data_IF_771413391561
#
_entry.id   IF_771413391561
#
_cell.length_a   1.000
_cell.length_b   1.000
_cell.length_c   1.000
_cell.angle_alpha   90.00
_cell.angle_beta   90.00
_cell.angle_gamma   90.00
#
_symmetry.space_group_name_H-M   'P 1'
#
loop_
_entity.id
_entity.type
_entity.pdbx_description
1 polymer ?
#
# COMPACT_ATOMS: atom_id res chain seq x y z
N UNK A 1 -8.09 37.05 7.38
CA UNK A 1 -7.51 36.05 7.57
C UNK A 1 -6.31 35.77 7.59
N UNK A 2 -5.64 35.00 8.53
CA UNK A 2 -4.18 35.45 9.11
C UNK A 2 -3.22 34.36 7.71
N UNK A 3 -2.18 34.46 7.86
CA UNK A 3 -1.21 33.96 7.17
C UNK A 3 -1.21 32.88 7.15
N UNK A 4 -1.09 32.06 8.00
CA UNK A 4 -1.38 30.88 8.41
C UNK A 4 -2.49 29.69 8.07
N UNK A 5 -4.13 30.95 7.99
CA UNK A 5 -4.98 30.06 7.49
C UNK A 5 -5.07 29.90 6.05
N UNK A 6 -4.48 30.87 5.31
CA UNK A 6 -4.00 31.47 3.90
C UNK A 6 -2.84 30.02 3.30
N UNK A 7 -2.22 29.66 3.99
CA UNK A 7 -1.26 28.83 3.73
C UNK A 7 -1.93 27.78 4.06
N UNK A 8 -2.74 27.54 5.15
CA UNK A 8 -3.65 25.88 5.29
C UNK A 8 -4.01 25.57 3.94
N UNK A 9 -4.94 26.54 3.94
CA UNK A 9 -6.01 26.48 2.32
C UNK A 9 -5.44 26.35 1.12
N UNK A 10 -3.89 26.90 1.09
CA UNK A 10 -3.38 26.32 -0.28
C UNK A 10 -3.05 24.76 -0.03
N UNK A 11 -2.24 24.33 0.83
CA UNK A 11 -2.01 23.14 1.23
C UNK A 11 -3.16 22.01 1.06
N UNK A 12 -4.32 22.48 1.37
CA UNK A 12 -5.48 21.58 1.26
C UNK A 12 -5.79 21.22 -0.10
N UNK A 13 -6.18 22.48 -1.14
CA UNK A 13 -6.26 22.60 -2.26
C UNK A 13 -5.11 21.52 -3.22
N UNK A 14 -4.03 21.77 -2.97
CA UNK A 14 -2.80 21.54 -3.61
C UNK A 14 -2.82 19.79 -2.94
N UNK A 15 -2.99 19.42 -2.15
CA UNK A 15 -3.63 17.92 -1.83
C UNK A 15 -4.59 17.33 -2.79
N UNK A 16 -5.63 17.94 -2.96
CA UNK A 16 -7.00 17.92 -3.26
C UNK A 16 -6.88 17.58 -5.10
N UNK A 17 -5.80 18.10 -5.62
CA UNK A 17 -5.35 18.37 -7.07
C UNK A 17 -4.80 17.24 -7.31
N UNK A 18 -3.75 17.07 -6.30
CA UNK A 18 -2.52 15.17 -6.47
C UNK A 18 -3.63 14.40 -5.88
N UNK A 19 -4.43 14.21 -5.24
CA UNK A 19 -5.26 13.02 -5.36
C UNK A 19 -6.31 12.94 -6.92
N UNK A 20 -6.85 13.98 -6.96
CA UNK A 20 -7.08 14.20 -8.48
C UNK A 20 -6.88 13.34 -9.56
N UNK A 21 -5.39 13.89 -9.57
CA UNK A 21 -4.44 13.59 -10.44
C UNK A 21 -4.03 12.22 -10.61
N UNK A 22 -3.85 11.23 -9.22
CA UNK A 22 -3.84 10.10 -9.26
C UNK A 22 -4.39 9.20 -9.66
N UNK A 23 -5.77 9.73 -9.46
CA UNK A 23 -6.99 9.07 -9.51
C UNK A 23 -7.32 8.79 -11.24
N UNK A 24 -7.29 9.81 -11.53
CA UNK A 24 -6.71 9.75 -12.91
C UNK A 24 -5.83 9.29 -13.75
N UNK A 25 -4.68 8.81 -13.09
CA UNK A 25 -3.85 7.72 -14.32
C UNK A 25 -3.92 6.33 -13.75
N UNK A 26 -5.02 5.93 -12.77
CA UNK A 26 -5.40 4.92 -12.78
C UNK A 26 -5.85 4.26 -14.11
N UNK A 27 -5.72 2.88 -14.34
CA UNK A 27 -6.31 2.43 -15.64
C UNK A 27 -7.58 1.49 -15.45
N UNK A 28 -8.89 2.04 -15.74
CA UNK A 28 -10.44 1.13 -15.59
C UNK A 28 -10.26 -0.26 -16.54
N UNK A 29 -10.13 -1.19 -16.01
CA UNK A 29 -10.15 -2.66 -17.06
C UNK A 29 -12.06 -3.43 -16.84
N UNK A 30 -12.22 -3.30 -17.94
CA UNK A 30 -13.61 -3.67 -17.32
C UNK A 30 -13.51 -5.25 -17.96
N UNK A 31 -14.34 -6.36 -17.00
CA UNK A 31 -14.22 -7.36 -17.49
C UNK A 31 -12.60 -8.74 -17.22
N UNK A 32 -12.08 -7.91 -16.30
CA UNK A 32 -10.75 -8.71 -15.95
C UNK A 32 -11.12 -8.39 -14.20
N UNK A 33 -10.60 -9.73 -13.60
CA UNK A 33 -9.89 -11.33 -15.33
C UNK A 33 -10.61 -12.46 -15.67
N UNK A 34 -12.44 -11.63 -15.07
CA UNK A 34 -13.67 -12.40 -16.01
C UNK A 34 -14.35 -11.27 -15.85
N UNK A 35 -15.64 -11.31 -16.76
CA UNK A 35 -16.39 -10.76 -16.78
C UNK A 35 -17.06 -10.48 -15.33
N UNK A 36 -17.59 -9.27 -15.94
CA UNK A 36 -18.41 -8.35 -15.20
C UNK A 36 -17.68 -7.72 -13.30
N UNK A 37 -16.53 -7.56 -14.28
CA UNK A 37 -15.37 -7.64 -12.79
C UNK A 37 -15.19 -6.14 -13.27
N UNK A 38 -14.97 -4.87 -12.69
CA UNK A 38 -14.05 -4.07 -13.12
C UNK A 38 -12.90 -4.15 -12.26
N UNK A 39 -11.24 -3.92 -13.11
CA UNK A 39 -10.18 -4.08 -12.69
C UNK A 39 -9.59 -2.76 -12.29
N UNK A 40 -9.15 -2.16 -11.15
CA UNK A 40 -8.45 -0.93 -11.53
C UNK A 40 -6.78 -0.98 -11.33
N UNK A 41 -6.07 -1.01 -12.56
CA UNK A 41 -4.73 -1.43 -13.13
C UNK A 41 -3.90 0.27 -12.37
N UNK A 42 -3.32 -0.16 -11.25
CA UNK A 42 -2.47 0.92 -10.65
C UNK A 42 -1.12 1.25 -11.10
N UNK A 43 -0.37 0.20 -13.27
CA UNK A 43 0.82 0.17 -13.17
C UNK A 43 0.60 0.62 -14.17
N UNK A 44 -0.10 2.05 -14.63
CA UNK A 44 -0.14 2.78 -15.06
C UNK A 44 -0.09 4.41 -14.11
N UNK A 45 -0.57 4.22 -12.99
CA UNK A 45 0.10 5.33 -12.01
C UNK A 45 1.60 5.60 -11.92
N UNK A 46 1.72 4.11 -11.79
CA UNK A 46 3.39 3.42 -11.18
C UNK A 46 4.61 4.05 -12.50
N UNK A 47 4.21 3.96 -13.47
CA UNK A 47 4.63 4.58 -14.19
C UNK A 47 5.24 6.33 -14.92
N UNK A 48 4.46 7.06 -14.20
CA UNK A 48 4.22 7.89 -13.98
C UNK A 48 5.31 8.39 -13.17
N UNK A 49 6.38 9.46 -13.46
CA UNK A 49 7.38 9.32 -12.58
C UNK A 49 7.03 10.80 -11.51
N UNK A 50 5.91 11.64 -11.98
CA UNK A 50 4.83 12.47 -10.76
C UNK A 50 4.36 11.99 -9.62
N UNK A 51 3.55 10.70 -10.44
CA UNK A 51 2.44 9.99 -9.98
C UNK A 51 3.28 8.97 -8.87
N UNK A 52 4.50 8.34 -8.83
CA UNK A 52 5.19 7.32 -8.31
C UNK A 52 5.80 8.25 -6.55
N UNK A 53 5.84 9.33 -7.27
CA UNK A 53 6.98 10.15 -6.13
C UNK A 53 5.46 10.86 -5.30
N UNK A 54 4.38 11.46 -5.68
CA UNK A 54 3.79 12.36 -5.18
C UNK A 54 2.65 11.19 -3.98
N UNK A 55 2.38 10.17 -4.81
CA UNK A 55 1.60 8.90 -3.68
C UNK A 55 1.98 8.50 -2.85
N UNK A 56 3.59 8.10 -2.19
CA UNK A 56 3.90 8.17 -0.37
C UNK A 56 3.87 9.42 -0.05
N UNK A 57 4.16 10.46 -0.83
CA UNK A 57 4.05 11.50 0.10
C UNK A 57 2.81 12.00 0.47
N UNK A 58 1.78 11.70 -0.06
CA UNK A 58 0.32 11.81 0.59
C UNK A 58 0.17 10.43 1.37
N UNK A 59 0.58 9.84 1.29
CA UNK A 59 0.84 8.09 2.20
C UNK A 59 1.30 8.39 3.42
N UNK A 60 2.77 9.16 3.33
CA UNK A 60 3.29 9.78 4.42
C UNK A 60 2.63 10.47 5.04
N UNK A 61 1.99 11.67 4.65
CA UNK A 61 1.25 13.01 5.48
C UNK A 61 0.55 12.21 6.14
N UNK A 62 -0.47 10.86 5.74
CA UNK A 62 -1.56 10.31 6.40
C UNK A 62 -0.94 9.43 7.49
N UNK A 63 0.25 9.20 7.84
CA UNK A 63 0.72 8.38 8.68
C UNK A 63 1.98 7.99 9.56
N UNK A 64 2.26 9.87 9.06
CA UNK A 64 3.55 10.26 9.88
C UNK A 64 3.85 10.46 11.47
N UNK A 65 2.25 10.62 11.73
CA UNK A 65 2.17 10.92 13.20
C UNK A 65 1.72 9.40 14.07
N UNK A 66 2.08 8.45 13.28
CA UNK A 66 1.57 7.28 13.99
C UNK A 66 2.30 6.05 14.68
N UNK A 67 3.75 6.73 14.62
CA UNK A 67 4.53 5.89 15.15
C UNK A 67 5.33 5.04 14.50
N UNK A 68 4.89 4.54 13.22
CA UNK A 68 4.91 2.93 12.35
C UNK A 68 6.33 2.69 12.33
N UNK A 69 6.92 1.71 12.87
CA UNK A 69 8.41 0.96 13.03
C UNK A 69 8.36 0.05 11.45
N UNK A 70 7.26 -0.57 11.29
CA UNK A 70 7.60 -1.41 10.30
C UNK A 70 6.34 -1.63 9.10
N UNK A 71 6.87 -1.13 7.53
CA UNK A 71 5.89 -1.58 6.56
C UNK A 71 5.74 -3.17 6.60
N UNK A 72 4.56 -3.24 6.66
CA UNK A 72 4.10 -5.15 5.40
C UNK A 72 3.75 -4.86 4.24
N UNK A 73 4.00 -5.50 3.78
CA UNK A 73 3.61 -5.41 2.20
C UNK A 73 3.25 -6.66 1.52
N UNK A 74 2.16 -7.20 1.01
CA UNK A 74 2.04 -8.81 0.19
C UNK A 74 2.32 -8.39 -1.01
N UNK A 75 2.92 -9.92 -1.32
CA UNK A 75 2.96 -10.30 -2.40
C UNK A 75 2.14 -9.98 -3.51
N UNK A 76 2.26 -9.57 -4.71
CA UNK A 76 3.78 -9.18 -5.08
C UNK A 76 3.53 -7.57 -5.24
N UNK A 77 2.82 -6.71 -5.61
CA UNK A 77 2.40 -5.48 -5.64
C UNK A 77 2.36 -4.44 -4.33
N UNK A 78 2.19 -5.11 -3.10
CA UNK A 78 2.71 -4.53 -2.00
C UNK A 78 4.35 -4.00 -1.91
N UNK A 79 4.80 -4.82 -2.93
CA UNK A 79 6.84 -4.94 -2.82
C UNK A 79 6.99 -3.56 -3.74
N UNK A 80 6.52 -2.69 -4.63
CA UNK A 80 6.33 -1.63 -5.51
C UNK A 80 5.99 -0.26 -4.22
N UNK A 81 4.85 0.17 -4.01
CA UNK A 81 4.98 1.23 -3.14
C UNK A 81 5.74 1.19 -1.74
N UNK A 82 5.18 -0.04 -0.85
CA UNK A 82 5.55 -0.30 0.35
C UNK A 82 7.05 0.02 0.62
N UNK A 83 7.90 -0.56 0.13
CA UNK A 83 9.39 0.01 0.53
C UNK A 83 9.54 1.52 0.33
N UNK A 84 9.17 2.45 -0.33
CA UNK A 84 9.20 3.65 -0.82
C UNK A 84 9.00 4.20 0.35
N UNK A 85 7.06 4.02 0.92
CA UNK A 85 6.51 4.41 1.77
C UNK A 85 7.47 3.95 3.34
N UNK A 86 8.05 2.81 3.91
CA UNK A 86 9.00 2.79 4.73
C UNK A 86 10.19 3.81 4.79
N UNK A 87 10.59 3.99 3.77
CA UNK A 87 11.89 4.73 3.91
C UNK A 87 11.12 6.19 4.17
N UNK A 88 10.22 6.79 3.49
CA UNK A 88 8.97 7.94 4.28
C UNK A 88 9.83 8.18 5.29
N UNK A 89 8.57 7.09 5.82
CA UNK A 89 8.06 6.74 7.14
C UNK A 89 9.44 6.28 8.61
N UNK A 90 10.60 6.50 8.16
CA UNK A 90 11.85 6.27 8.49
C UNK A 90 11.01 4.59 9.77
N UNK A 91 11.04 3.71 9.07
CA UNK A 91 10.21 2.60 8.95
C UNK A 91 11.48 1.32 8.18
N UNK A 92 10.98 0.07 9.00
CA UNK A 92 11.73 -1.31 7.96
C UNK A 92 10.27 -1.34 7.29
N UNK A 93 10.85 -2.35 6.67
CA UNK A 93 10.03 -3.15 5.78
C UNK A 93 9.76 -4.95 5.50
N UNK A 94 8.98 -5.32 5.82
CA UNK A 94 8.38 -6.75 5.80
C UNK A 94 7.88 -7.17 4.67
N UNK A 95 8.27 -8.27 3.88
CA UNK A 95 7.35 -9.20 3.14
C UNK A 95 6.49 -10.09 3.30
N UNK A 96 5.01 -9.96 3.25
CA UNK A 96 4.69 -10.98 3.18
C UNK A 96 4.55 -11.83 1.88
N UNK A 97 5.18 -13.20 1.71
CA UNK A 97 5.29 -13.89 0.59
C UNK A 97 4.44 -15.46 0.55
N UNK A 98 3.98 -15.47 -1.01
CA UNK A 98 3.86 -16.71 -0.70
C UNK A 98 4.16 -18.45 -0.40
N UNK A 99 4.06 -19.86 -0.14
CA UNK A 99 4.28 -20.25 0.74
C UNK A 99 5.53 -20.60 -0.18
N UNK A 100 7.06 -20.99 0.16
CA UNK A 100 8.33 -21.43 -0.19
C UNK A 100 9.24 -20.84 -0.73
N UNK A 101 8.90 -19.23 -0.21
CA UNK A 101 9.56 -18.15 -1.17
C UNK A 101 10.51 -17.66 -0.07
N UNK A 102 10.03 -17.31 1.39
CA UNK A 102 10.79 -17.09 2.36
C UNK A 102 12.07 -17.87 3.19
N UNK A 103 13.40 -17.54 3.10
CA UNK A 103 14.46 -18.71 3.53
C UNK A 103 14.54 -19.34 4.39
N UNK A 104 13.91 -18.15 5.69
CA UNK A 104 14.30 -18.72 7.27
C UNK A 104 13.12 -19.09 7.62
N UNK A 105 12.97 -19.66 8.84
CA UNK A 105 11.52 -20.05 9.70
C UNK A 105 10.42 -18.84 9.58
N UNK A 106 9.18 -19.41 9.17
CA UNK A 106 8.18 -18.79 8.60
C UNK A 106 6.79 -19.51 9.53
N UNK A 107 5.73 -18.14 10.13
CA UNK A 107 4.72 -18.39 10.42
C UNK A 107 3.78 -17.87 9.11
N UNK A 108 2.70 -19.12 9.19
CA UNK A 108 1.73 -18.85 8.09
C UNK A 108 -0.03 -18.62 8.35
N UNK A 109 -0.33 -18.00 8.03
CA UNK A 109 -1.57 -17.76 7.79
C UNK A 109 -2.66 -18.34 6.88
N UNK A 110 -3.87 -19.38 6.02
CA UNK A 110 -4.45 -19.77 5.36
C UNK A 110 -5.61 -19.14 5.38
N UNK A 111 -6.11 -18.55 4.28
CA UNK A 111 -7.41 -18.00 4.13
C UNK A 111 -8.27 -18.40 2.94
N UNK A 112 -9.65 -18.37 3.29
CA UNK A 112 -10.55 -18.86 2.20
C UNK A 112 -10.79 -17.79 0.85
N UNK A 113 -10.28 -18.67 0.04
CA UNK A 113 -10.79 -17.61 -1.17
C UNK A 113 -12.38 -18.54 -1.93
N UNK A 114 -12.85 -17.63 -3.22
CA UNK A 114 -13.94 -18.34 -3.64
C UNK A 114 -13.79 -19.41 -4.66
N UNK A 115 -12.53 -19.72 -4.79
CA UNK A 115 -12.32 -20.66 -5.44
C UNK A 115 -11.15 -21.59 -4.57
N UNK A 116 -11.35 -22.36 -3.12
CA UNK A 116 -9.91 -22.65 -2.57
C UNK A 116 -9.60 -21.70 -1.69
N UNK A 117 -8.56 -22.55 -1.34
CA UNK A 117 -7.48 -21.81 -0.07
C UNK A 117 -5.94 -21.24 -0.67
N UNK A 118 -5.70 -20.20 0.19
CA UNK A 118 -4.31 -19.03 -0.30
C UNK A 118 -3.90 -19.35 1.31
N UNK A 119 -2.61 -19.19 0.82
CA UNK A 119 -1.72 -18.99 2.13
C UNK A 119 -0.69 -18.48 1.90
N UNK A 120 -0.14 -17.24 3.16
CA UNK A 120 0.76 -16.45 3.52
C UNK A 120 1.37 -16.77 4.32
N UNK A 121 2.84 -16.57 3.98
CA UNK A 121 4.11 -16.77 4.81
C UNK A 121 4.60 -15.30 5.18
N UNK A 122 5.33 -15.42 6.73
CA UNK A 122 6.05 -14.22 7.08
C UNK A 122 7.15 -14.48 7.76
N UNK A 123 8.46 -14.26 7.86
CA UNK A 123 9.23 -14.50 8.70
C UNK A 123 8.96 -14.33 10.34
N UNK A 124 9.28 -15.61 11.13
CA UNK A 124 8.88 -15.73 12.37
C UNK A 124 9.79 -14.86 13.56
N UNK A 125 10.88 -13.84 12.98
CA UNK A 125 11.49 -13.01 13.56
C UNK A 125 11.70 -11.71 13.01
N UNK A 126 10.62 -11.55 11.86
CA UNK A 126 10.42 -10.21 11.43
C UNK A 126 9.35 -9.12 12.06
N UNK A 127 8.75 -9.66 13.09
CA UNK A 127 8.34 -8.55 14.30
C UNK A 127 8.30 -9.11 15.17
N UNK A 128 8.26 -7.98 16.27
CA UNK A 128 8.23 -8.29 17.45
C UNK A 128 6.77 -7.24 18.38
N UNK A 129 6.64 -7.51 19.42
CA UNK A 129 5.55 -6.71 20.27
C UNK A 129 5.92 -5.21 20.33
N UNK A 130 6.77 -4.65 20.78
CA UNK A 130 7.20 -3.12 20.38
C UNK A 130 7.05 -3.01 18.98
N UNK A 131 6.59 -3.47 17.97
CA UNK A 131 6.51 -2.76 16.19
C UNK A 131 5.00 -2.51 16.57
N UNK A 132 4.78 -1.15 16.03
CA UNK A 132 3.50 -0.82 15.16
C UNK A 132 3.31 -0.99 13.85
N UNK A 133 2.37 -1.79 13.35
CA UNK A 133 2.71 -2.23 11.72
C UNK A 133 1.69 -1.11 10.67
N UNK A 134 2.12 -0.95 9.93
CA UNK A 134 1.28 -0.77 8.46
C UNK A 134 0.83 -1.55 7.48
N UNK A 135 0.17 -2.57 7.52
CA UNK A 135 0.08 -3.45 6.43
C UNK A 135 -0.45 -2.74 5.00
N UNK A 136 0.14 -2.74 4.24
CA UNK A 136 -0.12 -2.45 2.90
C UNK A 136 -0.08 -3.68 1.48
N UNK A 137 -1.26 -3.28 0.59
CA UNK A 137 -1.37 -3.91 -0.27
C UNK A 137 -2.20 -2.82 -1.68
N UNK A 138 -2.12 -2.77 -2.60
CA UNK A 138 -2.66 -1.89 -3.73
C UNK A 138 -4.13 -2.17 -4.09
N UNK A 139 -4.40 -3.31 -3.81
CA UNK A 139 -5.91 -4.24 -4.27
C UNK A 139 -6.10 -4.53 -2.86
N UNK A 140 -8.01 -3.93 -2.02
CA UNK A 140 -8.39 -4.56 -1.39
C UNK A 140 -9.80 -5.16 -2.02
N UNK A 141 -10.10 -6.48 -2.91
CA UNK A 141 -10.83 -6.92 -3.14
C UNK A 141 -12.07 -7.48 -2.59
N UNK A 142 -12.13 -8.25 -1.73
CA UNK A 142 -13.33 -8.13 -0.79
C UNK A 142 -12.96 -7.31 0.55
N UNK A 143 -12.59 -6.91 1.22
CA UNK A 143 -12.20 -6.33 2.76
C UNK A 143 -12.28 -7.60 3.72
N UNK A 144 -12.27 -8.92 3.31
CA UNK A 144 -12.91 -9.92 4.33
C UNK A 144 -11.39 -10.08 5.05
N UNK A 145 -11.91 -9.99 6.43
CA UNK A 145 -10.26 -10.43 7.08
C UNK A 145 -9.46 -11.87 6.90
#
# INVERSE_FOLDING_TARGET
>A
VSRETKHLKKRYNSMIMSKETLIKSIREVPDFPIPGILFYDVTTLFKDPWCLQELPNIMFDMYKDKGITKVVGIESRGFIMGPILATRLNAGFIPIRKPGKLPAETIEESYDKEYGKDTVQIHKDALDENDVILLHDDLLATGAP
#
